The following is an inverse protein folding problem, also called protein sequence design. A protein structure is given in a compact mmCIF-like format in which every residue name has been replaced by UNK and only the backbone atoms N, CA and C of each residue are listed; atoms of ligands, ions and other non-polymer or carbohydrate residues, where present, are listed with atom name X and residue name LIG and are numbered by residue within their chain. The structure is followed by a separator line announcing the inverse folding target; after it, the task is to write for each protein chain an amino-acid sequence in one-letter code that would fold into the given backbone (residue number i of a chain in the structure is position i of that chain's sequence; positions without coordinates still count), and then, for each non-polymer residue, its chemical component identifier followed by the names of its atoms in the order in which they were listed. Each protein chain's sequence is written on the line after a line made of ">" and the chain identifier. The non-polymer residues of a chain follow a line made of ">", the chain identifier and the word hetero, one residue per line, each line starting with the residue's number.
data_IF_869772484850
#
_entry.id   IF_869772484850
#
_cell.length_a   1.000
_cell.length_b   1.000
_cell.length_c   1.000
_cell.angle_alpha   90.00
_cell.angle_beta   90.00
_cell.angle_gamma   90.00
#
_symmetry.space_group_name_H-M   'P 1'
#
loop_
_entity.id
_entity.type
_entity.pdbx_description
1 polymer ?
#
# COMPACT_ATOMS: atom_id res chain seq x y z
N UNK A 1 -5.44 -25.20 -7.43
CA UNK A 1 -5.32 -23.76 -8.10
C UNK A 1 -3.93 -22.97 -7.66
N UNK A 2 -3.89 -23.02 -6.39
CA UNK A 2 -2.82 -22.21 -5.70
C UNK A 2 -1.34 -22.60 -6.30
N UNK A 3 -1.35 -23.63 -6.73
CA UNK A 3 -0.22 -23.62 -7.67
C UNK A 3 -0.03 -23.95 -8.84
N UNK A 4 -1.24 -23.79 -9.45
CA UNK A 4 -1.29 -24.23 -10.99
C UNK A 4 -0.50 -22.30 -11.30
N UNK A 5 0.33 -22.64 -12.59
CA UNK A 5 0.50 -20.79 -13.59
C UNK A 5 0.07 -20.40 -13.95
N UNK A 6 -0.07 -19.23 -13.67
CA UNK A 6 -1.07 -18.16 -14.93
C UNK A 6 -0.10 -17.10 -15.40
N UNK A 7 -0.52 -17.15 -16.76
CA UNK A 7 0.27 -16.42 -17.87
C UNK A 7 -0.51 -15.31 -17.68
N UNK A 8 0.35 -13.54 -17.35
CA UNK A 8 -0.21 -12.37 -17.63
C UNK A 8 0.65 -11.46 -18.33
N UNK A 9 0.26 -10.92 -19.79
CA UNK A 9 1.42 -10.57 -20.68
C UNK A 9 2.24 -10.73 -21.24
N UNK A 10 2.49 -12.18 -21.36
CA UNK A 10 3.49 -13.17 -21.90
C UNK A 10 4.05 -13.80 -20.58
N UNK A 11 3.99 -13.68 -19.53
CA UNK A 11 5.00 -13.62 -18.26
C UNK A 11 4.52 -14.63 -17.78
N UNK A 12 4.69 -15.37 -17.49
CA UNK A 12 4.12 -16.85 -16.66
C UNK A 12 4.52 -16.40 -14.99
N UNK A 13 3.90 -16.66 -14.35
CA UNK A 13 3.74 -16.50 -12.39
C UNK A 13 3.44 -18.08 -12.02
N UNK A 14 4.43 -18.85 -11.62
CA UNK A 14 4.47 -20.07 -11.52
C UNK A 14 3.61 -20.77 -10.26
N UNK A 15 2.71 -19.97 -9.57
CA UNK A 15 2.00 -19.86 -8.55
C UNK A 15 1.06 -18.67 -8.72
N UNK A 16 -0.32 -19.21 -8.22
CA UNK A 16 -0.74 -17.61 -7.42
C UNK A 16 -1.30 -17.03 -6.59
N UNK A 17 0.60 -16.93 -5.92
CA UNK A 17 0.62 -16.06 -4.91
C UNK A 17 1.59 -14.74 -4.92
N UNK A 18 1.29 -14.04 -4.32
CA UNK A 18 2.08 -12.47 -4.56
C UNK A 18 2.21 -11.53 -3.69
N UNK A 19 3.46 -11.68 -2.97
CA UNK A 19 3.54 -10.93 -1.77
C UNK A 19 3.14 -9.41 -2.04
N UNK A 20 2.24 -9.25 -1.71
CA UNK A 20 1.43 -7.88 -1.99
C UNK A 20 2.58 -6.60 -1.48
N UNK A 21 2.61 -5.45 -1.80
CA UNK A 21 3.31 -4.09 -1.32
C UNK A 21 3.24 -3.91 0.41
N UNK A 22 4.81 -3.85 0.89
CA UNK A 22 5.24 -3.88 1.94
C UNK A 22 6.31 -3.17 2.11
N UNK A 23 6.47 -2.01 2.48
CA UNK A 23 7.31 -0.88 3.03
C UNK A 23 7.52 -0.79 4.30
N UNK A 24 8.91 0.06 4.76
CA UNK A 24 9.02 0.95 5.78
C UNK A 24 10.49 0.56 5.88
N UNK A 25 11.50 1.80 5.79
CA UNK A 25 12.87 1.97 6.37
C UNK A 25 13.91 1.14 5.67
N UNK A 26 13.41 1.38 4.39
CA UNK A 26 14.40 0.26 3.23
C UNK A 26 15.03 1.09 2.24
N UNK A 27 15.25 2.57 2.47
CA UNK A 27 16.21 3.14 2.06
C UNK A 27 16.86 4.40 2.44
N UNK A 28 18.29 5.05 2.27
CA UNK A 28 18.84 5.86 3.00
C UNK A 28 18.09 7.34 2.68
N UNK A 29 18.46 8.16 3.50
CA UNK A 29 17.97 9.62 3.46
C UNK A 29 17.86 10.25 2.31
N UNK A 30 17.97 10.11 1.28
CA UNK A 30 18.16 10.53 -0.20
C UNK A 30 17.19 9.65 -0.62
N UNK A 31 16.61 8.85 -0.21
CA UNK A 31 15.65 7.92 -1.24
C UNK A 31 16.33 6.69 -2.24
N UNK A 32 17.92 6.74 -1.89
CA UNK A 32 18.65 5.54 -2.33
C UNK A 32 18.39 4.08 -1.81
N UNK A 33 17.60 2.99 -2.20
CA UNK A 33 18.00 1.91 -1.66
C UNK A 33 18.85 0.82 -1.04
N UNK A 34 18.49 1.04 0.26
CA UNK A 34 19.50 0.38 0.62
C UNK A 34 20.24 -1.33 0.58
N UNK A 35 20.57 -2.12 1.61
CA UNK A 35 21.28 -3.38 1.07
C UNK A 35 20.14 -4.21 1.76
N UNK A 36 19.59 -3.55 3.13
CA UNK A 36 18.60 -4.53 3.56
C UNK A 36 17.92 -4.70 2.91
N UNK A 37 16.78 -3.62 1.91
CA UNK A 37 15.62 -3.96 1.23
C UNK A 37 16.10 -5.17 0.07
N UNK A 38 16.82 -5.18 -0.33
CA UNK A 38 17.47 -6.28 -1.40
C UNK A 38 17.63 -7.54 -0.79
N UNK A 39 17.90 -7.85 0.87
CA UNK A 39 17.48 -9.43 1.42
C UNK A 39 16.27 -9.46 1.82
N UNK A 40 15.94 -8.21 2.28
CA UNK A 40 14.36 -7.98 2.59
C UNK A 40 13.21 -9.02 1.33
N UNK A 41 13.55 -8.03 0.01
CA UNK A 41 12.63 -8.43 -1.00
C UNK A 41 12.98 -10.17 -1.60
N UNK A 42 14.27 -10.36 -1.55
CA UNK A 42 14.87 -11.89 -1.72
C UNK A 42 14.64 -12.70 -1.18
N UNK A 43 14.31 -12.45 0.05
CA UNK A 43 13.63 -13.47 1.11
C UNK A 43 12.40 -14.14 1.03
N UNK A 44 11.22 -13.62 0.57
CA UNK A 44 10.18 -13.70 -0.17
C UNK A 44 10.32 -14.72 -1.72
N UNK A 45 11.05 -14.31 -2.36
CA UNK A 45 11.01 -14.93 -3.68
C UNK A 45 12.03 -16.30 -3.49
N UNK A 46 12.95 -16.92 -2.77
CA UNK A 46 13.77 -17.55 -2.61
C UNK A 46 12.58 -18.65 -1.63
N UNK A 47 11.63 -17.74 -0.75
CA UNK A 47 10.59 -18.82 0.01
C UNK A 47 9.50 -19.57 -1.17
N UNK A 48 9.52 -18.83 -2.45
CA UNK A 48 9.13 -19.07 -3.68
C UNK A 48 7.70 -18.92 -4.60
N UNK A 49 7.37 -17.40 -3.75
CA UNK A 49 6.29 -17.04 -4.01
C UNK A 49 6.67 -16.55 -5.75
N UNK A 50 4.97 -16.35 -6.52
CA UNK A 50 5.50 -16.58 -8.02
C UNK A 50 5.89 -14.85 -8.23
N UNK A 51 5.04 -14.09 -7.50
CA UNK A 51 5.48 -12.23 -8.09
C UNK A 51 5.53 -11.47 -6.62
N UNK A 52 6.72 -10.38 -6.90
CA UNK A 52 6.55 -9.39 -5.45
C UNK A 52 6.41 -7.91 -6.12
N UNK A 53 5.22 -7.34 -5.26
CA UNK A 53 4.62 -6.09 -5.94
C UNK A 53 5.39 -5.21 -4.47
N UNK A 54 6.60 -4.39 -5.19
CA UNK A 54 7.55 -3.52 -4.51
C UNK A 54 6.95 -2.96 -3.51
N UNK A 55 7.46 -2.25 -2.33
CA UNK A 55 7.35 -1.13 -1.70
C UNK A 55 6.60 -0.18 -2.82
N UNK A 56 5.99 0.84 -2.37
CA UNK A 56 5.45 2.14 -3.14
C UNK A 56 6.80 3.08 -3.31
N UNK A 57 7.61 2.99 -4.29
CA UNK A 57 8.37 3.93 -4.96
C UNK A 57 7.94 5.42 -4.89
N UNK A 58 8.45 6.38 -4.56
CA UNK A 58 8.31 7.65 -4.32
C UNK A 58 8.20 8.61 -5.91
N UNK A 59 7.51 8.99 -6.31
CA UNK A 59 7.83 9.68 -8.14
C UNK A 59 7.79 11.05 -7.80
N UNK A 60 8.03 11.56 -6.53
CA UNK A 60 8.43 13.66 -6.10
C UNK A 60 9.78 13.15 -5.02
N UNK A 61 10.49 14.16 -5.28
CA UNK A 61 11.84 14.06 -4.51
C UNK A 61 11.28 14.88 -2.75
N UNK A 62 10.46 15.98 -2.64
CA UNK A 62 10.04 16.65 -1.37
C UNK A 62 8.63 15.82 -0.79
N UNK A 63 7.63 15.11 -1.96
CA UNK A 63 6.17 14.73 -0.95
C UNK A 63 7.37 13.20 -1.12
N UNK A 64 7.90 13.04 0.55
CA UNK A 64 8.34 11.85 0.61
C UNK A 64 7.28 10.99 1.61
N UNK A 65 7.21 9.53 1.50
CA UNK A 65 6.15 9.06 2.82
C UNK A 65 7.03 8.71 4.18
N UNK A 66 6.33 9.07 5.44
CA UNK A 66 6.68 8.64 6.32
C UNK A 66 7.31 7.17 6.55
N UNK A 67 7.08 6.41 5.78
CA UNK A 67 7.54 4.93 5.95
C UNK A 67 8.88 4.98 5.01
N UNK A 68 9.52 5.96 4.90
CA UNK A 68 11.09 6.17 4.51
C UNK A 68 10.98 5.39 2.93
N UNK A 69 10.05 5.13 2.12
CA UNK A 69 10.29 4.82 1.05
C UNK A 69 11.49 4.88 -0.18
N UNK A 70 11.63 4.25 -0.98
CA UNK A 70 12.86 4.36 -1.90
C UNK A 70 12.07 6.07 -2.64
N UNK A 71 12.78 6.17 -3.64
CA UNK A 71 12.41 6.82 -4.94
C UNK A 71 12.80 6.66 -6.04
N UNK A 72 12.35 6.97 -7.09
CA UNK A 72 12.71 6.76 -8.39
C UNK A 72 11.87 8.23 -9.32
N UNK A 73 12.11 9.71 -8.63
CA UNK A 73 12.18 10.46 -9.21
C UNK A 73 13.67 11.08 -10.10
N UNK A 74 14.69 10.64 -9.98
CA UNK A 74 16.12 10.37 -10.77
C UNK A 74 16.64 9.31 -11.30
N UNK A 75 17.53 9.43 -12.40
CA UNK A 75 17.89 8.21 -13.40
C UNK A 75 19.02 7.88 -11.98
N UNK A 76 19.40 8.50 -11.61
CA UNK A 76 20.39 7.93 -10.25
C UNK A 76 19.77 6.73 -9.46
N UNK A 77 18.70 6.83 -9.73
CA UNK A 77 17.78 5.64 -9.18
C UNK A 77 17.27 4.43 -9.13
N UNK A 78 17.94 4.33 -10.91
CA UNK A 78 17.69 3.54 -11.73
C UNK A 78 18.64 1.92 -11.39
N UNK A 79 19.89 2.07 -11.48
CA UNK A 79 21.12 1.66 -10.88
C UNK A 79 20.64 0.50 -9.32
N UNK A 80 20.45 1.37 -8.40
CA UNK A 80 20.40 0.53 -6.69
C UNK A 80 18.98 -0.26 -7.12
N UNK A 81 18.03 0.03 -7.74
CA UNK A 81 16.72 -0.58 -7.97
C UNK A 81 17.31 -1.50 -8.54
N UNK A 82 17.76 -1.72 -10.04
CA UNK A 82 18.01 -2.68 -10.85
C UNK A 82 18.99 -3.78 -10.11
N UNK A 83 19.51 -3.31 -9.30
CA UNK A 83 20.38 -5.17 -8.61
C UNK A 83 19.39 -5.63 -7.35
N UNK A 84 18.03 -4.80 -6.99
CA UNK A 84 17.29 -5.66 -6.14
C UNK A 84 16.29 -6.31 -7.20
N UNK A 85 16.11 -5.83 -8.20
CA UNK A 85 15.21 -6.65 -9.41
C UNK A 85 16.01 -7.86 -10.04
N UNK A 86 16.99 -7.90 -10.18
CA UNK A 86 17.81 -8.60 -10.28
C UNK A 86 18.18 -9.60 -9.70
N UNK A 87 17.99 -9.39 -7.92
CA UNK A 87 18.17 -10.48 -7.21
C UNK A 87 17.15 -11.29 -6.87
N UNK A 88 15.73 -10.46 -7.05
CA UNK A 88 14.59 -11.27 -6.72
C UNK A 88 14.23 -12.26 -8.48
N UNK A 89 14.58 -11.77 -9.23
CA UNK A 89 14.18 -12.54 -10.51
C UNK A 89 15.01 -13.77 -10.82
N UNK A 90 16.60 -14.04 -10.10
CA UNK A 90 17.51 -15.09 -9.88
C UNK A 90 16.71 -16.14 -9.17
N UNK A 91 15.47 -16.19 -8.75
CA UNK A 91 14.46 -17.38 -8.18
C UNK A 91 13.31 -17.57 -8.96
N UNK A 92 13.36 -17.10 -9.86
CA UNK A 92 11.73 -16.90 -10.92
C UNK A 92 10.88 -15.98 -10.03
N UNK A 93 11.01 -15.22 -9.89
CA UNK A 93 10.10 -14.44 -8.80
C UNK A 93 10.15 -13.32 -9.83
N UNK A 94 8.67 -12.94 -10.54
CA UNK A 94 8.32 -11.85 -11.02
C UNK A 94 8.21 -10.35 -9.81
N UNK A 95 8.91 -9.57 -10.70
CA UNK A 95 8.91 -8.03 -9.84
C UNK A 95 8.19 -6.93 -10.06
N UNK A 96 6.90 -6.45 -9.64
CA UNK A 96 6.24 -5.65 -10.14
C UNK A 96 6.76 -4.28 -9.20
N UNK A 97 7.31 -3.38 -9.76
CA UNK A 97 7.28 -2.02 -9.47
C UNK A 97 6.44 -1.05 -8.82
N UNK A 98 5.39 -0.86 -7.71
CA UNK A 98 4.54 -0.11 -7.49
C UNK A 98 5.54 1.43 -7.20
N UNK A 99 4.37 2.42 -7.92
CA UNK A 99 5.28 3.64 -7.67
C UNK A 99 4.03 4.21 -7.38
N UNK A 100 3.75 5.70 -6.73
CA UNK A 100 2.91 6.53 -5.58
C UNK A 100 3.71 7.91 -5.60
N UNK A 101 3.06 8.82 -4.54
CA UNK A 101 3.51 9.95 -4.03
C UNK A 101 2.06 9.69 -2.99
N UNK A 102 2.67 9.94 -1.79
CA UNK A 102 1.67 10.40 -0.59
C UNK A 102 0.88 11.62 -0.55
N UNK A 103 0.82 12.67 -1.28
CA UNK A 103 0.00 13.66 -0.91
C UNK A 103 0.49 14.51 0.37
N UNK A 104 -0.34 14.98 0.95
CA UNK A 104 -0.52 15.01 2.48
C UNK A 104 -0.59 14.28 3.60
N UNK A 105 0.24 13.12 3.33
CA UNK A 105 0.22 11.96 4.21
C UNK A 105 2.09 12.26 4.14
N UNK A 106 2.95 13.14 3.17
CA UNK A 106 3.93 13.38 3.36
C UNK A 106 4.75 13.93 4.69
N UNK A 107 5.76 12.99 4.81
CA UNK A 107 6.27 13.15 6.19
C UNK A 107 6.74 15.06 6.49
N UNK A 108 6.70 15.52 8.01
CA UNK A 108 7.75 16.48 8.00
C UNK A 108 9.01 15.91 8.31
N UNK A 109 9.39 15.41 7.24
CA UNK A 109 10.97 15.16 7.86
C UNK A 109 12.20 16.48 7.86
N UNK A 110 13.04 16.25 8.08
CA UNK A 110 14.08 17.43 7.97
C UNK A 110 14.27 17.99 6.88
N UNK A 111 13.88 17.74 5.50
CA UNK A 111 13.55 18.16 3.98
C UNK A 111 12.11 18.24 3.87
N UNK A 112 11.48 18.07 4.22
CA UNK A 112 9.69 18.05 3.94
C UNK A 112 9.18 19.63 4.38
N UNK A 113 8.71 20.63 3.91
CA UNK A 113 8.44 21.91 4.20
C UNK A 113 6.72 21.77 4.33
N UNK A 114 6.25 22.53 5.54
CA UNK A 114 4.70 22.62 5.68
C UNK A 114 4.19 22.52 4.18
N UNK A 115 4.31 23.05 3.38
CA UNK A 115 3.77 23.69 1.89
C UNK A 115 3.69 22.44 0.85
N UNK A 116 4.58 21.13 1.66
CA UNK A 116 4.61 19.94 0.90
C UNK A 116 3.38 18.85 1.09
N UNK A 117 2.58 19.18 1.94
CA UNK A 117 1.40 18.46 2.32
C UNK A 117 0.26 19.15 1.27
N UNK A 118 0.87 18.84 -0.06
CA UNK A 118 -0.38 18.60 -1.08
C UNK A 118 -1.36 17.82 -1.26
N UNK A 119 -2.47 18.49 -1.85
CA UNK A 119 -3.45 17.32 -1.88
C UNK A 119 -4.50 17.83 -3.31
N UNK A 120 -5.49 17.48 -3.42
CA UNK A 120 -6.82 17.78 -4.22
C UNK A 120 -7.20 19.01 -3.99
N UNK A 121 -7.55 19.37 -2.73
CA UNK A 121 -8.15 20.45 -1.86
C UNK A 121 -7.83 20.90 -0.75
N UNK A 122 -8.03 22.09 -0.87
CA UNK A 122 -7.24 22.92 0.63
C UNK A 122 -8.71 21.90 1.78
N UNK A 123 -8.09 21.91 3.29
CA UNK A 123 -8.43 21.42 3.99
C UNK A 123 -7.60 21.32 5.46
N UNK A 124 -8.27 20.42 6.65
CA UNK A 124 -8.26 19.97 7.84
C UNK A 124 -7.93 18.64 7.78
N UNK A 125 -7.46 17.51 7.77
CA UNK A 125 -7.05 16.20 7.88
C UNK A 125 -6.63 16.00 9.74
N UNK A 126 -7.69 15.52 10.67
CA UNK A 126 -7.87 15.60 11.90
C UNK A 126 -6.57 14.05 12.40
N UNK A 127 -6.89 13.22 11.33
CA UNK A 127 -6.84 11.56 11.90
C UNK A 127 -5.39 11.35 10.96
N UNK A 128 -5.68 11.53 9.70
CA UNK A 128 -3.84 11.56 8.76
C UNK A 128 -3.06 12.64 9.06
N UNK A 129 -1.87 12.05 8.69
CA UNK A 129 -0.55 12.78 8.30
C UNK A 129 0.08 13.70 9.42
N UNK A 130 0.30 14.27 9.38
CA UNK A 130 1.38 15.03 10.70
C UNK A 130 0.78 16.53 10.99
N UNK A 131 0.83 17.44 9.46
CA UNK A 131 0.19 17.97 9.45
C UNK A 131 -1.85 18.78 9.73
N UNK A 132 -1.63 19.89 10.34
CA UNK A 132 -3.19 19.94 10.45
C UNK A 132 -4.03 20.55 8.75
N UNK A 133 -3.10 21.15 8.31
CA UNK A 133 -3.95 21.84 6.51
C UNK A 133 -3.07 21.05 5.29
N UNK A 134 -4.21 20.30 4.80
CA UNK A 134 -3.55 20.07 3.49
C UNK A 134 -3.89 21.42 2.30
N UNK A 135 -2.65 21.73 1.62
CA UNK A 135 -3.11 22.72 1.00
C UNK A 135 -3.41 21.96 -0.91
N UNK A 136 -4.24 22.62 -1.50
CA UNK A 136 -4.49 23.05 -2.64
C UNK A 136 -3.59 22.70 -3.72
N UNK A 137 -3.64 21.75 -4.46
CA UNK A 137 -2.84 21.63 -6.06
C UNK A 137 -3.21 22.95 -6.86
N UNK A 138 -2.11 23.85 -7.27
CA UNK A 138 -2.55 24.56 -8.92
C UNK A 138 -2.72 23.68 -10.13
N UNK A 139 -3.56 23.97 -11.07
CA UNK A 139 -3.98 23.11 -12.19
C UNK A 139 -2.30 22.61 -12.38
N UNK A 140 -1.44 23.71 -12.55
CA UNK A 140 -0.49 23.04 -13.00
C UNK A 140 0.78 22.68 -12.57
N UNK A 141 0.48 22.52 -11.11
CA UNK A 141 0.65 21.29 -10.24
C UNK A 141 0.77 20.07 -10.53
N UNK A 142 -0.82 20.02 -10.83
CA UNK A 142 -1.26 18.86 -11.17
C UNK A 142 -0.66 17.97 -12.14
N UNK A 143 -0.62 18.73 -12.90
CA UNK A 143 -0.11 18.48 -14.43
C UNK A 143 1.83 17.77 -14.40
N UNK A 144 2.24 19.04 -13.55
CA UNK A 144 3.62 18.72 -13.17
C UNK A 144 3.63 17.28 -12.30
N UNK A 145 2.76 16.45 -11.61
CA UNK A 145 2.39 15.14 -10.83
C UNK A 145 2.31 13.97 -11.62
N UNK A 146 1.30 14.25 -12.96
CA UNK A 146 1.03 13.85 -13.91
C UNK A 146 2.38 13.02 -14.69
N UNK A 147 3.12 14.47 -15.08
CA UNK A 147 4.64 14.37 -15.72
C UNK A 147 5.96 13.29 -14.56
N UNK A 148 5.72 13.71 -13.71
CA UNK A 148 6.70 12.62 -12.72
C UNK A 148 6.30 11.46 -12.58
N UNK A 149 4.69 10.77 -12.29
CA UNK A 149 4.11 9.24 -12.65
C UNK A 149 5.16 8.63 -14.20
N UNK A 150 4.80 9.73 -15.40
CA UNK A 150 5.20 9.39 -16.74
C UNK A 150 6.82 8.68 -16.45
N UNK A 151 7.19 9.97 -16.30
CA UNK A 151 9.18 10.01 -15.97
C UNK A 151 9.21 8.99 -15.09
N UNK A 152 9.04 8.43 -14.16
CA UNK A 152 8.73 7.32 -13.27
C UNK A 152 8.74 6.20 -14.07
N UNK A 153 8.17 5.82 -14.67
CA UNK A 153 7.09 4.88 -15.85
C UNK A 153 8.38 4.66 -16.27
N UNK A 154 9.14 5.59 -17.13
CA UNK A 154 9.86 5.41 -18.13
C UNK A 154 11.35 5.32 -17.44
N UNK A 155 11.80 5.47 -15.72
CA UNK A 155 12.53 4.44 -15.16
C UNK A 155 12.56 3.41 -14.75
N UNK A 156 11.12 3.04 -14.48
CA UNK A 156 10.87 1.52 -14.00
C UNK A 156 11.01 0.87 -15.05
N UNK A 157 10.43 1.09 -16.26
CA UNK A 157 11.24 -0.12 -17.34
C UNK A 157 12.70 -0.08 -17.55
N UNK A 158 13.29 0.79 -17.11
CA UNK A 158 14.76 1.03 -17.29
C UNK A 158 15.53 0.35 -16.32
N UNK A 159 14.64 -0.42 -15.18
CA UNK A 159 15.45 -1.23 -13.96
C UNK A 159 15.53 -2.45 -14.48
N UNK A 160 14.60 -2.82 -15.17
CA UNK A 160 14.59 -4.20 -16.17
C UNK A 160 13.76 -5.01 -15.14
N UNK A 161 12.51 -4.57 -14.28
CA UNK A 161 11.35 -5.51 -13.66
C UNK A 161 10.29 -5.94 -15.05
N UNK A 162 9.60 -6.35 -14.56
CA UNK A 162 8.63 -7.29 -15.09
C UNK A 162 7.31 -6.09 -15.09
N UNK A 163 6.87 -5.41 -14.42
CA UNK A 163 6.05 -4.72 -14.43
C UNK A 163 5.41 -3.52 -13.87
N UNK A 164 4.97 -2.87 -14.13
CA UNK A 164 5.13 -1.34 -12.65
C UNK A 164 3.26 -1.57 -12.47
N UNK A 165 3.16 -0.94 -11.02
CA UNK A 165 1.96 -1.09 -10.52
C UNK A 165 1.63 0.74 -10.03
N UNK A 166 0.07 1.11 -10.55
CA UNK A 166 -0.05 2.80 -10.12
C UNK A 166 -0.59 2.43 -8.48
N UNK A 167 -0.41 2.94 -7.28
CA UNK A 167 -1.31 3.26 -6.28
C UNK A 167 -2.51 4.00 -6.46
N UNK A 168 -3.66 3.98 -6.45
CA UNK A 168 -4.29 4.95 -6.33
C UNK A 168 -5.42 4.09 -5.31
N UNK A 169 -4.78 3.96 -4.16
CA UNK A 169 -5.83 3.25 -3.01
C UNK A 169 -4.76 4.06 -1.86
N UNK A 170 -5.19 3.53 -0.81
CA UNK A 170 -4.95 3.75 0.60
C UNK A 170 -4.37 5.50 0.81
N UNK A 171 -5.20 6.20 0.28
CA UNK A 171 -4.95 7.76 0.49
C UNK A 171 -3.94 8.40 0.44
N UNK A 172 -3.33 7.86 -0.56
CA UNK A 172 -2.21 9.01 -1.42
C UNK A 172 -2.83 9.31 -2.45
N UNK A 173 -1.84 10.33 -3.10
CA UNK A 173 -2.49 11.52 -3.75
C UNK A 173 -3.45 11.24 -4.97
N UNK A 174 -3.44 9.90 -5.79
CA UNK A 174 -3.98 10.02 -6.44
C UNK A 174 -5.64 9.45 -5.67
N UNK A 175 -5.67 8.78 -5.20
CA UNK A 175 -6.79 8.57 -3.76
C UNK A 175 -7.46 9.56 -3.37
N UNK A 176 -6.59 11.00 -2.96
CA UNK A 176 -6.84 12.00 -2.57
C UNK A 176 -7.89 12.83 -3.68
N UNK A 177 -7.18 12.39 -4.84
CA UNK A 177 -8.12 13.23 -6.29
C UNK A 177 -9.46 12.26 -6.52
N UNK A 178 -9.44 10.86 -6.25
CA UNK A 178 -10.13 9.99 -6.52
C UNK A 178 -11.84 10.30 -5.00
N UNK A 179 -11.21 10.42 -3.95
CA UNK A 179 -12.25 10.49 -2.73
C UNK A 179 -12.91 12.03 -2.75
N UNK A 180 -13.95 12.34 -3.05
CA UNK A 180 -15.17 13.43 -2.65
C UNK A 180 -15.14 14.13 -1.73
N UNK A 181 -14.43 13.73 -0.02
CA UNK A 181 -14.31 14.00 0.85
C UNK A 181 -12.65 14.76 1.33
N UNK A 182 -11.84 14.57 -0.25
CA UNK A 182 -10.53 15.11 -0.10
C UNK A 182 -10.48 16.28 -0.96
N UNK A 183 -11.39 15.31 -2.46
CA UNK A 183 -11.27 16.54 -3.47
C UNK A 183 -12.53 17.44 -3.79
N UNK A 184 -12.85 18.56 -3.17
CA UNK A 184 -13.44 19.68 -3.32
C UNK A 184 -13.28 20.60 -4.54
N UNK A 185 -12.71 20.35 -5.56
CA UNK A 185 -12.30 21.21 -6.91
C UNK A 185 -13.09 21.21 -7.72
N UNK A 186 -12.95 22.40 -8.53
CA UNK A 186 -14.60 22.84 -9.42
C UNK A 186 -13.69 22.90 -11.31
N UNK A 187 -12.77 22.47 -10.81
CA UNK A 187 -12.07 22.70 -11.90
C UNK A 187 -12.20 21.08 -12.52
N UNK A 188 -11.02 21.19 -14.24
CA UNK A 188 -11.57 19.37 -14.53
C UNK A 188 -10.89 18.53 -13.85
N UNK A 189 -10.60 18.76 -12.76
CA UNK A 189 -9.63 17.29 -11.66
C UNK A 189 -10.64 17.27 -10.80
N UNK A 190 -12.02 18.28 -10.50
CA UNK A 190 -13.19 17.77 -9.73
C UNK A 190 -14.49 17.47 -10.09
N UNK A 191 -15.27 17.68 -8.73
CA UNK A 191 -17.02 17.61 -8.68
C UNK A 191 -17.47 16.47 -9.14
N UNK A 192 -17.74 15.77 -10.40
CA UNK A 192 -17.94 14.67 -10.78
C UNK A 192 -17.25 13.70 -10.74
N UNK A 193 -17.59 12.19 -11.08
CA UNK A 193 -16.82 11.31 -10.81
C UNK A 193 -16.25 11.19 -12.14
N UNK A 194 -15.93 11.66 -13.28
CA UNK A 194 -15.80 11.33 -14.47
C UNK A 194 -14.56 12.60 -13.99
N UNK A 195 -14.48 13.93 -13.98
CA UNK A 195 -13.48 14.41 -13.22
C UNK A 195 -12.46 14.57 -11.99
N UNK A 196 -13.09 13.71 -11.23
CA UNK A 196 -12.06 13.08 -9.85
C UNK A 196 -10.96 11.93 -10.65
N UNK A 197 -11.58 11.20 -11.67
CA UNK A 197 -11.42 10.61 -12.56
C UNK A 197 -10.07 10.67 -13.42
N UNK A 198 -10.22 12.04 -13.80
CA UNK A 198 -9.34 13.11 -14.67
C UNK A 198 -7.53 12.63 -14.59
N UNK A 199 -7.37 13.30 -13.18
CA UNK A 199 -5.89 13.05 -12.83
C UNK A 199 -5.33 11.75 -13.06
N UNK A 200 -6.08 10.57 -12.68
CA UNK A 200 -5.24 9.19 -12.73
C UNK A 200 -5.34 8.85 -14.78
N UNK A 201 -6.60 9.07 -14.98
CA UNK A 201 -6.52 9.33 -16.76
C UNK A 201 -5.26 9.54 -17.42
N UNK A 202 -5.29 11.06 -16.74
CA UNK A 202 -4.13 11.22 -17.43
C UNK A 202 -2.81 10.37 -17.44
N UNK A 203 -2.48 10.37 -15.91
CA UNK A 203 -1.08 9.49 -15.59
C UNK A 203 -1.31 8.35 -16.41
N UNK A 204 -2.74 7.04 -16.23
CA UNK A 204 -2.41 6.02 -16.55
C UNK A 204 -1.95 6.20 -18.59
N UNK A 205 -2.79 7.30 -19.23
CA UNK A 205 -2.41 7.23 -20.69
C UNK A 205 -0.98 7.93 -20.83
N UNK A 206 -0.34 8.53 -20.00
CA UNK A 206 0.91 9.05 -20.20
C UNK A 206 1.48 8.00 -20.11
N UNK A 207 1.49 6.89 -18.77
CA UNK A 207 2.26 5.51 -18.19
C UNK A 207 2.30 4.41 -19.50
N UNK A 208 1.06 3.96 -19.85
CA UNK A 208 0.76 3.21 -21.37
C UNK A 208 1.73 3.53 -22.20
N UNK A 209 1.78 5.19 -22.87
CA UNK A 209 2.45 5.59 -24.08
C UNK A 209 3.75 5.21 -23.69
N UNK A 210 4.15 5.21 -22.59
CA UNK A 210 5.72 5.40 -22.38
C UNK A 210 6.06 3.73 -22.19
N UNK A 211 5.46 3.04 -21.60
CA UNK A 211 5.89 1.78 -21.62
C UNK A 211 5.42 0.95 -22.52
N UNK A 212 4.77 0.91 -23.21
CA UNK A 212 4.62 0.28 -24.30
C UNK A 212 3.36 -0.49 -23.88
N UNK A 213 2.70 -1.10 -25.44
CA UNK A 213 1.86 -2.34 -24.61
C UNK A 213 2.28 -3.81 -24.41
N UNK A 214 4.05 -3.61 -24.39
CA UNK A 214 4.42 -4.97 -23.96
C UNK A 214 4.98 -5.31 -22.81
N UNK A 215 4.99 -4.37 -21.54
CA UNK A 215 4.93 -3.92 -20.53
C UNK A 215 3.83 -4.44 -19.57
N UNK A 216 4.22 -5.23 -18.96
CA UNK A 216 2.73 -5.49 -17.03
C UNK A 216 2.48 -4.25 -16.61
N UNK A 217 0.61 -3.87 -16.53
CA UNK A 217 0.64 -2.59 -16.00
C UNK A 217 -0.26 -2.61 -15.18
N UNK A 218 -0.19 -2.41 -13.94
CA UNK A 218 -1.37 -2.86 -13.19
C UNK A 218 -1.92 -1.59 -12.31
N UNK A 219 -2.77 -1.32 -11.74
CA UNK A 219 -3.51 -0.29 -10.89
C UNK A 219 -4.06 -0.93 -9.44
N UNK A 220 -3.52 -0.83 -8.67
CA UNK A 220 -4.24 -0.59 -7.36
C UNK A 220 -5.01 0.37 -6.68
N UNK A 221 -6.32 -0.56 -6.81
CA UNK A 221 -7.72 0.28 -6.39
C UNK A 221 -8.25 0.44 -5.35
N UNK A 222 -9.10 0.95 -4.35
CA UNK A 222 -9.34 0.77 -3.54
C UNK A 222 -10.99 0.40 -3.97
N UNK A 223 -11.97 -0.56 -3.43
CA UNK A 223 -13.02 -1.07 -4.07
C UNK A 223 -14.10 -0.41 -3.04
N UNK A 224 -13.78 0.23 -1.80
CA UNK A 224 -14.95 1.45 -1.27
C UNK A 224 -13.84 2.46 -0.47
N UNK A 225 -14.05 3.35 0.18
CA UNK A 225 -12.64 4.31 0.92
C UNK A 225 -13.26 4.54 2.44
N UNK A 226 -14.72 4.09 2.34
CA UNK A 226 -14.70 4.01 3.93
C UNK A 226 -13.55 5.07 5.17
N UNK A 227 -13.85 6.20 4.74
CA UNK A 227 -12.52 7.07 4.64
C UNK A 227 -12.64 6.75 6.91
N UNK A 228 -12.64 7.58 7.51
CA UNK A 228 -12.47 7.32 8.76
C UNK A 228 -12.95 6.23 9.87
N UNK A 229 -14.15 6.29 9.67
CA UNK A 229 -15.24 5.46 10.17
C UNK A 229 -15.48 3.57 9.01
N UNK A 230 -15.72 2.73 9.90
CA UNK A 230 -15.85 1.66 8.59
C UNK A 230 -16.95 1.86 8.60
N UNK A 231 -17.99 2.57 7.98
CA UNK A 231 -18.64 2.94 7.05
C UNK A 231 -18.72 4.26 6.44
N UNK A 232 -18.96 3.98 4.86
CA UNK A 232 -18.95 4.73 3.44
C UNK A 232 -20.60 5.22 4.12
N UNK A 233 -20.92 6.59 4.26
CA UNK A 233 -22.21 7.16 4.14
C UNK A 233 -22.10 8.42 3.05
N UNK A 234 -22.35 8.56 2.02
CA UNK A 234 -22.78 9.16 0.84
C UNK A 234 -23.92 10.59 1.45
N UNK A 235 -23.50 11.42 2.49
CA UNK A 235 -24.72 12.16 2.83
C UNK A 235 -23.48 13.60 2.37
N UNK A 236 -24.57 14.45 2.42
CA UNK A 236 -24.15 16.00 1.67
C UNK A 236 -23.96 16.61 3.42
N UNK A 237 -22.54 15.81 4.36
CA UNK A 237 -22.34 16.46 5.42
C UNK A 237 -21.59 17.45 5.32
N UNK A 238 -22.28 18.45 5.80
CA UNK A 238 -21.48 20.02 5.74
C UNK A 238 -20.10 19.95 6.55
N UNK A 239 -19.08 20.26 6.17
CA UNK A 239 -17.80 21.11 6.92
C UNK A 239 -18.35 20.94 8.66
N UNK A 240 -17.54 20.24 9.50
CA UNK A 240 -15.96 19.58 8.83
C UNK A 240 -16.12 18.40 8.86
N UNK A 241 -17.30 17.57 9.39
CA UNK A 241 -17.89 15.94 8.94
C UNK A 241 -17.67 15.19 7.64
N UNK A 242 -17.77 16.16 6.43
CA UNK A 242 -17.72 15.41 5.79
C UNK A 242 -16.41 14.49 5.07
N UNK A 243 -15.19 15.20 5.84
CA UNK A 243 -13.87 13.84 5.76
C UNK A 243 -14.49 12.67 6.30
N UNK A 244 -15.08 12.73 7.34
CA UNK A 244 -15.17 11.29 8.11
C UNK A 244 -16.13 10.32 7.41
N UNK A 245 -17.69 11.32 6.35
CA UNK A 245 -18.06 10.67 6.12
C UNK A 245 -18.57 10.30 4.39
N UNK A 246 -17.99 11.27 3.89
CA UNK A 246 -18.05 11.51 2.24
C UNK A 246 -17.33 10.42 1.60
N UNK A 247 -17.56 9.52 0.83
CA UNK A 247 -16.46 8.56 0.24
C UNK A 247 -16.88 7.62 -1.28
N UNK A 248 -15.84 7.01 -1.99
CA UNK A 248 -16.95 6.12 -2.86
C UNK A 248 -16.94 5.40 -2.69
N UNK A 249 -18.08 4.53 -3.36
CA UNK A 249 -18.90 3.59 -2.94
C UNK A 249 -18.72 2.65 -4.23
N UNK A 250 -18.95 0.87 -4.18
CA UNK A 250 -18.83 0.26 -5.19
C UNK A 250 -18.88 0.90 -7.08
N UNK A 251 -19.99 1.65 -7.07
CA UNK A 251 -20.38 2.40 -7.90
C UNK A 251 -19.70 2.82 -8.91
N UNK A 252 -19.13 4.19 -8.10
CA UNK A 252 -17.96 4.48 -8.69
C UNK A 252 -16.98 3.92 -8.33
N UNK A 253 -16.34 3.12 -7.65
CA UNK A 253 -15.03 2.67 -8.35
C UNK A 253 -15.02 1.57 -9.32
N UNK A 254 -16.37 0.87 -9.45
CA UNK A 254 -16.53 0.21 -10.55
C UNK A 254 -16.51 1.34 -12.12
N UNK A 255 -16.86 2.41 -12.13
CA UNK A 255 -16.73 3.33 -13.12
C UNK A 255 -15.32 3.14 -13.14
N UNK A 256 -14.29 3.45 -12.54
CA UNK A 256 -13.02 4.22 -12.73
C UNK A 256 -12.35 2.47 -12.90
N UNK A 257 -12.39 1.37 -12.88
CA UNK A 257 -12.02 0.12 -13.18
C UNK A 257 -12.48 0.18 -15.13
N UNK A 258 -13.94 0.05 -15.08
CA UNK A 258 -13.96 0.14 -16.68
C UNK A 258 -13.30 1.27 -17.23
N UNK A 259 -13.16 1.93 -16.93
CA UNK A 259 -12.60 3.54 -17.63
C UNK A 259 -10.53 2.84 -17.71
N UNK A 260 -9.97 2.21 -16.23
CA UNK A 260 -8.88 1.57 -16.18
C UNK A 260 -8.80 0.61 -17.29
N UNK A 261 -9.32 -0.42 -17.61
CA UNK A 261 -9.36 -1.16 -18.68
C UNK A 261 -9.34 -0.90 -19.99
N UNK A 262 -10.30 0.26 -20.26
CA UNK A 262 -10.42 0.98 -21.46
C UNK A 262 -9.44 1.19 -22.04
N UNK A 263 -8.56 2.13 -21.01
CA UNK A 263 -7.10 2.85 -20.77
C UNK A 263 -5.93 1.96 -21.21
N UNK A 264 -6.52 0.62 -21.17
CA UNK A 264 -5.22 -0.64 -21.73
C UNK A 264 -4.49 -1.12 -20.09
N UNK A 265 -5.40 -0.69 -19.12
CA UNK A 265 -4.14 -1.54 -17.74
C UNK A 265 -4.71 -3.05 -18.00
N UNK A 266 -3.73 -3.90 -17.69
CA UNK A 266 -3.68 -4.96 -17.94
C UNK A 266 -4.31 -6.03 -16.62
N UNK A 267 -4.19 -5.35 -15.48
CA UNK A 267 -4.71 -5.92 -14.18
C UNK A 267 -5.13 -4.98 -12.84
N UNK A 268 -6.35 -5.35 -12.29
CA UNK A 268 -6.74 -4.48 -11.04
C UNK A 268 -5.47 -5.04 -9.90
N UNK A 269 -5.48 -4.60 -8.89
CA UNK A 269 -5.15 -5.36 -7.23
C UNK A 269 -6.09 -4.07 -6.36
N UNK A 270 -7.28 -5.06 -6.05
CA UNK A 270 -8.07 -4.75 -5.00
C UNK A 270 -7.73 -4.69 -3.91
N UNK A 271 -8.23 -3.88 -3.14
CA UNK A 271 -8.04 -3.32 -1.95
C UNK A 271 -9.10 -2.62 -1.07
N UNK A 272 -9.17 -2.23 0.10
CA UNK A 272 -10.56 -1.46 0.57
C UNK A 272 -9.96 -0.16 1.49
N UNK A 273 -10.68 0.73 1.69
CA UNK A 273 -10.02 1.85 2.81
C UNK A 273 -9.28 3.03 2.20
N UNK A 274 -9.77 3.93 3.02
CA UNK A 274 -9.18 5.17 2.48
C UNK A 274 -8.13 5.52 4.05
N UNK A 275 -6.94 5.74 3.84
CA UNK A 275 -5.79 5.71 4.41
C UNK A 275 -5.45 4.83 5.25
N UNK A 276 -4.11 4.51 6.21
CA UNK A 276 -3.29 3.90 6.81
C UNK A 276 -3.78 3.75 7.98
N UNK A 277 -3.91 2.84 8.48
CA UNK A 277 -4.51 1.49 8.54
C UNK A 277 -6.31 1.66 8.77
N UNK A 278 -6.99 0.74 7.64
CA UNK A 278 -8.42 0.75 7.92
C UNK A 278 -8.75 -0.61 8.10
N UNK A 279 -10.26 -0.87 9.02
CA UNK A 279 -10.45 -1.64 9.94
C UNK A 279 -11.11 -3.05 8.80
N UNK A 280 -11.74 -2.44 7.43
CA UNK A 280 -11.92 -2.82 5.89
C UNK A 280 -11.17 -3.52 5.58
N UNK A 281 -9.91 -3.15 5.61
CA UNK A 281 -8.58 -4.20 4.72
C UNK A 281 -7.64 -4.37 5.49
N UNK A 282 -7.23 -3.65 6.76
CA UNK A 282 -6.60 -4.55 8.00
C UNK A 282 -7.11 -5.56 9.06
N UNK A 283 -7.63 -6.01 8.41
CA UNK A 283 -8.89 -7.02 9.36
C UNK A 283 -7.99 -7.26 10.14
N UNK A 284 -8.19 -7.69 11.39
CA UNK A 284 -7.57 -7.91 12.91
C UNK A 284 -8.04 -7.13 14.19
N UNK A 285 -6.60 -6.74 14.83
CA UNK A 285 -6.77 -5.59 16.30
C UNK A 285 -6.38 -4.08 15.80
N UNK A 286 -6.74 -3.88 16.64
CA UNK A 286 -6.09 -1.86 16.51
C UNK A 286 -4.96 -2.00 17.51
N UNK A 287 -3.93 -1.83 17.19
CA UNK A 287 -2.48 -1.84 18.02
C UNK A 287 -2.37 -0.75 18.84
N UNK A 288 -2.57 -0.60 19.92
CA UNK A 288 -2.54 -0.13 20.77
C UNK A 288 -1.24 0.88 21.25
N UNK A 289 -0.17 0.04 21.38
CA UNK A 289 0.59 0.38 22.10
C UNK A 289 1.77 1.22 21.31
N UNK A 290 1.51 0.57 20.22
CA UNK A 290 2.36 0.72 18.63
C UNK A 290 1.83 1.69 18.09
N UNK A 291 0.47 2.54 18.61
CA UNK A 291 -0.40 3.79 18.38
C UNK A 291 0.67 4.77 19.08
N UNK A 292 1.26 4.38 19.88
CA UNK A 292 1.50 5.42 21.25
C UNK A 292 2.91 5.60 21.04
N UNK A 293 3.49 4.71 20.89
CA UNK A 293 5.16 4.42 20.46
C UNK A 293 5.01 5.52 19.35
N UNK A 294 4.41 5.50 18.15
CA UNK A 294 4.37 6.35 16.70
C UNK A 294 3.98 7.38 17.23
N UNK A 295 2.89 7.76 18.10
CA UNK A 295 2.51 9.39 18.61
C UNK A 295 3.40 10.10 19.27
N UNK A 296 4.31 9.37 20.26
CA UNK A 296 5.01 9.85 20.75
C UNK A 296 6.34 9.81 20.29
N UNK A 297 6.73 9.68 19.18
CA UNK A 297 7.80 9.99 18.30
C UNK A 297 7.44 10.81 17.32
N UNK A 298 6.70 11.33 16.81
CA UNK A 298 6.35 12.56 15.81
C UNK A 298 5.86 13.82 16.59
N UNK A 299 5.50 14.07 17.75
CA UNK A 299 4.80 14.29 18.94
C UNK A 299 5.31 16.02 18.77
N UNK A 300 6.67 16.26 18.49
CA UNK A 300 6.98 17.15 17.95
C UNK A 300 7.06 17.86 16.92
N UNK A 301 6.47 17.02 15.71
CA UNK A 301 6.44 17.85 14.50
C UNK A 301 5.27 18.27 14.38
N UNK A 302 4.34 18.77 15.14
CA UNK A 302 3.13 19.76 15.12
C UNK A 302 1.99 19.65 16.44
N UNK A 303 1.29 21.00 16.66
CA UNK A 303 0.57 20.97 17.61
C UNK A 303 -0.33 19.65 17.41
N UNK A 304 -1.18 19.74 16.34
CA UNK A 304 -2.24 17.95 16.39
C UNK A 304 -1.24 16.72 16.57
N UNK A 305 -0.07 16.89 16.25
CA UNK A 305 1.06 15.13 16.68
C UNK A 305 0.76 15.41 18.36
N UNK A 306 1.24 16.52 18.88
CA UNK A 306 1.32 16.75 20.40
C UNK A 306 -0.12 16.24 21.11
N UNK A 307 -0.71 16.58 20.47
CA UNK A 307 -2.47 17.08 21.39
C UNK A 307 -2.63 15.09 21.21
N UNK A 308 -2.42 14.82 20.09
CA UNK A 308 -3.07 13.22 19.79
C UNK A 308 -1.48 12.56 20.64
N UNK A 309 -0.72 12.62 21.02
CA UNK A 309 0.06 11.74 21.83
C UNK A 309 -0.17 12.07 22.93
N UNK A 310 -0.70 13.36 23.47
CA UNK A 310 -1.23 13.82 24.69
C UNK A 310 -2.36 12.73 24.95
N UNK A 311 -3.21 12.75 24.29
CA UNK A 311 -4.97 11.74 24.48
C UNK A 311 -4.56 10.46 24.18
N UNK A 312 -3.68 9.91 23.68
CA UNK A 312 -3.11 8.68 23.93
C UNK A 312 -2.52 7.80 25.13
N UNK A 313 -1.86 9.02 25.74
CA UNK A 313 -1.33 8.45 26.90
C UNK A 313 -1.87 8.64 27.97
N UNK A 314 -2.74 9.45 28.22
CA UNK A 314 -4.05 10.17 28.88
C UNK A 314 -4.97 9.05 29.44
N UNK A 315 -5.56 8.14 28.35
CA UNK A 315 -6.30 7.35 28.33
C UNK A 315 -6.21 6.35 28.77
N UNK A 316 -6.18 5.26 29.90
CA UNK A 316 -6.43 3.74 29.87
C UNK A 316 -6.27 2.84 28.91
N UNK A 317 -5.39 2.19 28.59
CA UNK A 317 -4.97 0.96 27.69
C UNK A 317 -6.76 0.13 27.49
N UNK A 318 -7.42 -0.49 28.16
CA UNK A 318 -8.64 -0.67 28.07
C UNK A 318 -9.87 0.11 27.26
N UNK A 319 -9.92 1.53 27.64
CA UNK A 319 -10.53 3.01 26.71
C UNK A 319 -9.99 2.91 25.30
N UNK A 320 -8.87 3.49 25.10
CA UNK A 320 -8.27 2.95 24.15
C UNK A 320 -8.86 2.16 23.02
N UNK A 321 -8.43 0.76 23.86
CA UNK A 321 -8.94 -0.72 22.78
C UNK A 321 -10.27 -0.81 22.71
N UNK A 322 -11.69 -0.44 23.56
CA UNK A 322 -12.73 -0.28 23.40
C UNK A 322 -12.96 0.94 22.39
N UNK A 323 -12.89 1.69 22.61
CA UNK A 323 -12.98 2.99 21.33
C UNK A 323 -12.38 2.51 20.29
N UNK A 324 -11.38 2.83 20.20
CA UNK A 324 -10.25 2.75 18.79
C UNK A 324 -11.06 1.27 17.61
N UNK A 325 -10.74 0.32 18.79
CA UNK A 325 -11.01 -0.77 18.68
C UNK A 325 -12.42 -1.40 17.58
N UNK A 326 -13.49 -0.64 17.67
CA UNK A 326 -14.78 -0.87 16.68
C UNK A 326 -14.10 -0.60 15.49
N UNK A 327 -15.41 -1.63 15.05
CA UNK A 327 -14.99 -2.53 13.94
C UNK A 327 -13.49 -3.05 13.53
N UNK A 328 -12.84 -3.27 14.48
CA UNK A 328 -11.65 -4.23 14.45
C UNK A 328 -11.79 -5.57 14.18
N UNK A 329 -11.61 -6.71 13.64
CA UNK A 329 -12.07 -7.99 13.98
C UNK A 329 -11.08 -8.64 12.55
N UNK A 330 -10.51 -9.69 12.74
CA UNK A 330 -10.12 -10.44 11.63
C UNK A 330 -11.56 -10.81 10.76
N UNK A 331 -11.22 -11.06 9.61
CA UNK A 331 -12.27 -11.46 8.47
C UNK A 331 -11.20 -12.30 7.67
N UNK A 332 -11.28 -12.87 6.86
CA UNK A 332 -10.75 -14.09 6.18
C UNK A 332 -11.02 -13.72 4.89
N UNK A 333 -10.46 -13.27 3.78
CA UNK A 333 -10.18 -12.96 2.12
C UNK A 333 -11.51 -11.88 2.43
N UNK A 334 -11.28 -10.66 3.29
CA UNK A 334 -12.66 -9.71 3.79
C UNK A 334 -12.87 -8.77 2.22
N UNK A 335 -11.87 -9.07 1.34
CA UNK A 335 -12.22 -8.26 0.22
C UNK A 335 -12.20 -8.87 -1.12
N UNK A 336 -12.56 -10.35 -0.80
CA UNK A 336 -12.52 -11.33 -2.17
C UNK A 336 -14.02 -11.04 -2.94
N UNK A 337 -15.16 -10.93 -2.42
CA UNK A 337 -16.66 -10.72 -2.89
C UNK A 337 -16.29 -9.50 -4.03
N UNK A 338 -15.02 -8.38 -3.72
CA UNK A 338 -15.01 -6.84 -4.14
C UNK A 338 -14.63 -7.33 -5.12
N UNK A 339 -13.51 -8.01 -4.83
CA UNK A 339 -12.27 -8.53 -5.91
C UNK A 339 -13.19 -9.12 -7.33
N UNK A 340 -14.14 -10.03 -6.79
CA UNK A 340 -15.42 -10.98 -8.10
C UNK A 340 -15.84 -9.73 -8.64
N UNK A 341 -16.79 -8.89 -7.54
CA UNK A 341 -17.64 -7.98 -8.94
C UNK A 341 -16.57 -7.07 -9.90
N UNK A 342 -15.30 -6.59 -9.49
CA UNK A 342 -14.58 -5.85 -10.25
C UNK A 342 -14.14 -6.89 -11.63
N UNK A 343 -13.90 -8.31 -11.56
CA UNK A 343 -13.32 -8.73 -12.27
C UNK A 343 -14.41 -9.57 -12.86
N UNK A 344 -15.56 -9.22 -12.82
CA UNK A 344 -16.85 -9.79 -13.63
C UNK A 344 -17.20 -8.14 -14.74
N UNK A 345 -17.00 -7.40 -13.96
CA UNK A 345 -17.22 -6.17 -14.51
C UNK A 345 -16.58 -5.51 -15.28
N UNK A 346 -14.59 -6.08 -15.76
CA UNK A 346 -13.97 -5.63 -16.44
C UNK A 346 -13.27 -6.55 -17.12
N UNK A 347 -14.06 -7.79 -17.22
CA UNK A 347 -12.85 -8.88 -17.65
C UNK A 347 -11.44 -9.25 -17.65
N UNK A 348 -10.96 -8.27 -16.65
CA UNK A 348 -9.30 -8.36 -16.72
C UNK A 348 -8.98 -9.10 -15.30
N UNK A 349 -7.83 -9.59 -15.67
CA UNK A 349 -7.26 -10.26 -14.22
C UNK A 349 -7.20 -9.29 -13.19
N UNK A 350 -7.38 -9.96 -11.97
CA UNK A 350 -7.60 -8.63 -10.31
C UNK A 350 -6.82 -10.04 -9.58
N UNK A 351 -5.82 -9.19 -8.89
CA UNK A 351 -5.65 -9.49 -7.90
C UNK A 351 -6.61 -9.30 -6.36
N UNK A 352 -7.00 -10.35 -5.65
CA UNK A 352 -7.06 -10.00 -4.30
C UNK A 352 -6.00 -10.19 -3.27
N UNK A 353 -6.52 -9.02 -2.20
CA UNK A 353 -6.02 -9.24 -1.02
C UNK A 353 -6.93 -8.87 -0.02
N UNK A 354 -6.40 -9.10 1.53
CA UNK A 354 -6.97 -8.47 2.68
C UNK A 354 -7.42 -9.96 3.07
N UNK A 355 -6.86 -10.35 4.17
CA UNK A 355 -7.26 -11.53 5.21
C UNK A 355 -7.16 -12.77 4.86
N UNK A 356 -6.17 -12.79 3.89
CA UNK A 356 -5.70 -14.26 3.27
C UNK A 356 -4.71 -14.60 4.23
N UNK A 357 -4.64 -15.99 4.64
CA UNK A 357 -4.06 -16.53 5.15
C UNK A 357 -3.73 -18.04 5.46
N UNK A 358 -4.84 -18.58 5.25
CA UNK A 358 -4.65 -20.11 5.37
C UNK A 358 -4.72 -20.95 3.69
N UNK A 359 -4.68 -22.09 3.46
CA UNK A 359 -4.10 -23.10 2.24
C UNK A 359 -6.04 -22.74 1.78
N UNK A 360 -6.44 -23.36 2.21
CA UNK A 360 -8.04 -23.72 2.10
C UNK A 360 -8.74 -22.13 1.77
N UNK A 361 -8.73 -21.08 2.53
CA UNK A 361 -9.02 -20.00 1.79
C UNK A 361 -8.78 -19.28 0.66
N UNK A 362 -7.36 -19.41 0.52
CA UNK A 362 -7.20 -18.83 -0.92
C UNK A 362 -7.61 -20.19 -1.98
N UNK A 363 -7.39 -21.13 -1.96
CA UNK A 363 -7.76 -22.15 -2.66
C UNK A 363 -9.49 -22.17 -3.23
N UNK A 364 -10.37 -21.49 -2.08
CA UNK A 364 -11.36 -21.60 -2.05
C UNK A 364 -11.77 -20.16 -2.83
N UNK A 365 -11.30 -19.10 -2.49
CA UNK A 365 -11.21 -18.02 -3.04
C UNK A 365 -10.90 -17.86 -5.10
N UNK A 366 -9.65 -18.79 -5.28
CA UNK A 366 -9.24 -19.16 -6.75
C UNK A 366 -10.03 -19.71 -7.33
N UNK A 367 -10.96 -20.90 -6.81
CA UNK A 367 -11.81 -21.83 -7.48
C UNK A 367 -12.91 -21.00 -7.55
N UNK A 368 -13.63 -20.39 -6.75
CA UNK A 368 -14.69 -19.74 -7.20
C UNK A 368 -14.54 -18.63 -7.90
N UNK A 369 -13.32 -18.49 -8.48
CA UNK A 369 -12.71 -17.29 -9.53
C UNK A 369 -13.37 -15.82 -8.88
N UNK A 370 -13.29 -15.87 -7.61
CA UNK A 370 -12.93 -14.71 -7.38
C UNK A 370 -11.93 -13.47 -7.33
N UNK A 371 -10.91 -14.09 -7.79
CA UNK A 371 -9.66 -13.43 -8.09
C UNK A 371 -9.09 -14.61 -9.40
N UNK A 372 -7.95 -13.85 -9.55
CA UNK A 372 -6.83 -15.03 -10.54
C UNK A 372 -5.16 -14.88 -9.86
N UNK A 373 -5.05 -13.98 -8.88
CA UNK A 373 -4.34 -13.87 -7.98
C UNK A 373 -4.40 -13.56 -6.58
N UNK A 374 -3.56 -13.91 -5.60
CA UNK A 374 -3.50 -13.46 -4.29
C UNK A 374 -2.62 -12.94 -3.80
N UNK A 375 -2.93 -11.61 -3.29
CA UNK A 375 -1.56 -10.97 -2.57
C UNK A 375 -1.85 -11.53 -0.75
N UNK A 376 -0.42 -11.32 -0.45
CA UNK A 376 -0.40 -11.70 0.84
C UNK A 376 0.61 -10.21 1.57
N UNK A 377 0.79 -9.57 2.62
CA UNK A 377 1.87 -9.08 3.42
C UNK A 377 1.77 -9.30 4.88
N UNK A 378 0.83 -9.44 5.69
CA UNK A 378 1.27 -9.57 7.22
C UNK A 378 1.47 -10.94 7.44
N UNK A 379 0.89 -11.90 6.81
CA UNK A 379 1.51 -13.79 7.13
C UNK A 379 2.23 -13.90 6.25
N UNK A 380 2.94 -13.29 5.05
CA UNK A 380 4.37 -13.39 4.81
C UNK A 380 5.50 -13.00 5.47
N UNK A 381 5.05 -11.38 5.93
CA UNK A 381 5.89 -10.89 7.00
C UNK A 381 6.55 -11.76 8.21
N UNK A 382 4.85 -12.39 8.87
CA UNK A 382 4.85 -13.53 10.03
C UNK A 382 5.89 -14.61 9.79
N UNK A 383 5.88 -15.10 8.28
CA UNK A 383 5.96 -16.43 8.04
C UNK A 383 6.64 -16.33 6.74
N UNK A 384 7.82 -16.34 6.56
CA UNK A 384 8.22 -15.74 5.05
C UNK A 384 8.25 -17.20 4.05
N UNK A 385 8.70 -18.36 4.51
CA UNK A 385 8.44 -19.81 4.22
C UNK A 385 6.47 -20.27 4.05
N UNK A 386 5.87 -19.33 4.45
CA UNK A 386 4.27 -19.90 4.17
C UNK A 386 4.14 -20.91 2.96
N UNK A 387 4.55 -20.16 1.88
CA UNK A 387 3.99 -21.07 0.50
C UNK A 387 4.75 -22.42 0.63
N UNK A 388 5.98 -23.17 0.86
CA UNK A 388 6.86 -23.82 1.30
C UNK A 388 5.88 -24.64 2.01
N UNK A 389 5.62 -24.17 3.09
CA UNK A 389 4.10 -25.39 4.27
C UNK A 389 2.89 -25.39 3.26
N UNK A 390 2.16 -24.77 2.77
CA UNK A 390 1.22 -24.94 1.91
C UNK A 390 1.71 -26.43 0.89
N UNK A 391 2.99 -26.34 0.13
CA UNK A 391 2.99 -27.41 -0.62
C UNK A 391 2.99 -28.71 -0.21
N UNK A 392 4.06 -28.89 1.44
CA UNK A 392 3.92 -29.62 2.80
C UNK A 392 2.79 -29.87 2.73
N UNK A 393 1.60 -29.44 2.04
CA UNK A 393 0.30 -29.70 2.18
C UNK A 393 -0.17 -29.09 4.11
N UNK A 394 0.31 -28.41 4.51
CA UNK A 394 0.03 -27.56 5.78
C UNK A 394 -1.00 -26.80 5.88
N UNK A 395 -2.23 -26.23 6.21
CA UNK A 395 -3.09 -25.52 6.37
C UNK A 395 -2.73 -23.82 6.59
N UNK A 396 -2.02 -23.93 7.73
CA UNK A 396 -1.37 -22.63 8.58
C UNK A 396 0.20 -23.01 9.34
N UNK A 397 1.00 -22.07 9.49
CA UNK A 397 1.99 -22.64 10.03
C UNK A 397 1.71 -22.62 11.56
N UNK A 398 2.73 -23.57 12.14
CA UNK A 398 2.81 -23.43 13.76
C UNK A 398 2.49 -22.05 14.53
N UNK A 399 2.85 -21.06 13.75
CA UNK A 399 3.06 -19.36 15.01
C UNK A 399 2.74 -18.96 13.58
N UNK A 400 1.45 -18.89 13.52
CA UNK A 400 0.63 -18.22 12.30
C UNK A 400 0.33 -16.29 12.43
N UNK A 401 0.29 -15.62 11.76
CA UNK A 401 -0.09 -14.09 11.71
C UNK A 401 -1.26 -14.35 12.68
N UNK A 402 -1.12 -13.53 13.99
CA UNK A 402 -2.78 -13.08 14.77
C UNK A 402 -3.17 -12.16 14.12
N UNK A 403 -2.88 -11.32 13.40
CA UNK A 403 -3.84 -10.13 12.73
C UNK A 403 -3.30 -9.09 13.91
N UNK A 404 -2.62 -8.98 14.48
CA UNK A 404 -2.65 -7.81 15.85
C UNK A 404 -2.27 -6.64 15.07
N UNK A 405 -1.91 -6.18 13.88
CA UNK A 405 -1.80 -5.06 13.10
C UNK A 405 -0.55 -4.16 13.43
N UNK A 406 0.52 -5.17 14.48
CA UNK A 406 1.78 -3.98 15.13
C UNK A 406 2.75 -3.47 14.12
N UNK A 407 3.01 -5.00 13.40
CA UNK A 407 3.88 -4.55 12.39
C UNK A 407 3.69 -3.37 11.31
N UNK A 408 2.13 -2.99 11.04
CA UNK A 408 1.92 -1.74 10.29
C UNK A 408 1.91 -0.70 10.54
N UNK A 409 1.81 -0.71 12.01
CA UNK A 409 2.16 0.58 12.82
C UNK A 409 3.44 0.98 13.53
N UNK A 410 3.96 -0.28 14.42
CA UNK A 410 5.65 -0.32 14.46
C UNK A 410 6.56 0.11 12.93
N UNK A 411 6.27 -0.46 12.01
CA UNK A 411 7.34 0.37 10.74
C UNK A 411 7.30 1.63 10.65
N UNK A 412 6.52 2.43 11.16
CA UNK A 412 6.71 3.71 11.09
C UNK A 412 7.75 4.44 11.69
N UNK A 413 8.02 3.98 12.47
CA UNK A 413 9.05 3.86 13.90
C UNK A 413 10.30 3.14 14.29
N UNK A 414 10.08 2.02 13.79
CA UNK A 414 11.11 0.49 14.09
C UNK A 414 11.12 -0.10 12.48
N UNK A 415 12.51 -0.93 12.70
CA UNK A 415 12.62 -1.90 11.69
C UNK A 415 11.18 -2.61 11.38
N UNK A 416 11.05 -3.12 9.87
CA UNK A 416 10.04 -3.55 8.98
C UNK A 416 10.29 -5.40 9.72
N UNK A 417 8.52 -5.73 10.28
CA UNK A 417 8.69 -7.05 11.31
C UNK A 417 7.62 -7.62 11.75
N UNK A 418 7.24 -8.46 12.08
CA UNK A 418 6.85 -8.97 13.10
C UNK A 418 6.87 -8.80 14.69
N UNK A 419 6.09 -7.84 15.31
CA UNK A 419 6.05 -7.20 16.18
C UNK A 419 5.43 -8.06 17.55
N UNK A 420 4.75 -9.04 17.22
CA UNK A 420 3.80 -9.86 18.28
C UNK A 420 4.70 -10.85 19.43
N UNK A 421 5.27 -10.41 20.06
CA UNK A 421 5.80 -11.46 21.52
C UNK A 421 4.79 -12.89 21.09
N UNK A 422 3.62 -13.02 21.50
CA UNK A 422 2.92 -14.21 21.09
C UNK A 422 3.62 -14.94 20.28
N UNK A 423 3.78 -14.87 19.12
CA UNK A 423 4.72 -15.54 18.10
C UNK A 423 5.95 -16.42 18.62
N UNK A 424 7.05 -15.66 19.35
CA UNK A 424 8.22 -15.97 19.97
C UNK A 424 8.65 -16.77 21.47
N UNK A 425 8.99 -17.74 21.75
CA UNK A 425 9.65 -18.53 23.04
C UNK A 425 9.80 -16.57 23.76
N UNK A 426 11.21 -15.94 23.02
CA UNK A 426 11.51 -14.50 23.46
C UNK A 426 11.47 -13.25 23.02
N UNK A 427 11.70 -12.40 23.82
CA UNK A 427 11.82 -11.21 22.98
C UNK A 427 13.37 -11.01 22.09
N UNK A 428 14.38 -11.29 22.22
CA UNK A 428 15.56 -11.74 21.34
C UNK A 428 15.13 -12.75 20.11
N UNK A 429 14.41 -13.77 20.35
CA UNK A 429 14.07 -14.48 19.38
C UNK A 429 13.51 -13.46 18.14
N UNK A 430 12.45 -12.54 18.64
CA UNK A 430 11.77 -11.95 17.83
C UNK A 430 12.91 -11.13 16.97
N UNK A 431 13.33 -10.01 17.70
CA UNK A 431 14.05 -8.67 17.72
C UNK A 431 15.54 -9.44 16.29
N UNK A 432 15.76 -10.93 16.77
CA UNK A 432 16.94 -11.33 15.99
C UNK A 432 16.34 -12.34 14.71
N UNK A 433 14.72 -12.09 14.14
CA UNK A 433 14.29 -12.18 13.75
C UNK A 433 13.53 -10.81 12.74
N UNK A 434 13.73 -9.65 13.73
CA UNK A 434 13.36 -8.48 12.55
C UNK A 434 14.79 -8.25 11.74
N UNK A 435 15.75 -8.14 13.21
CA UNK A 435 17.07 -7.96 12.84
C UNK A 435 17.68 -8.44 11.54
N UNK A 436 17.31 -9.76 11.26
CA UNK A 436 18.10 -10.57 10.60
C UNK A 436 18.66 -10.02 9.13
N UNK A 437 17.49 -8.91 8.35
CA UNK A 437 17.25 -9.00 7.01
C UNK A 437 18.09 -6.91 6.93
N UNK A 438 17.98 -6.38 8.35
CA UNK A 438 18.65 -5.14 8.07
C UNK A 438 20.20 -5.41 8.10
N UNK A 439 20.92 -6.61 8.46
CA UNK A 439 22.17 -6.57 8.38
C UNK A 439 22.70 -6.38 9.87
N UNK A 440 23.73 -7.81 10.32
CA UNK A 440 24.47 -7.22 11.42
C UNK A 440 25.70 -6.54 11.13
N UNK A 441 26.49 -6.00 12.35
CA UNK A 441 26.95 -4.97 13.03
C UNK A 441 28.30 -5.21 11.50
N UNK A 442 28.59 -7.06 10.89
CA UNK A 442 29.58 -7.07 10.06
C UNK A 442 29.06 -6.69 8.59
N UNK A 443 28.21 -6.20 8.33
CA UNK A 443 27.82 -5.49 6.98
C UNK A 443 28.09 -4.34 6.65
N UNK A 444 28.37 -3.38 7.34
CA UNK A 444 28.65 -2.03 7.07
C UNK A 444 29.84 -1.61 6.82
N UNK A 445 31.01 -2.68 6.31
CA UNK A 445 32.11 -1.68 5.45
C UNK A 445 31.90 -1.93 4.19
#
# INVERSE_FOLDING_TARGET
>A
MLFEPLVLKGLTFKNRLIRSSIGGRTCYYDGTVNPAWKRFETRFAQAGVAGIISATINVDDKRWSPLEYPKLSHDRFIRPIREVVRAVQAFDCRYIIQVGDPGYHTQSSLFAQPEDHKSASDGFDLVFGYGNRRIAMTTGEVERAVQQFIDAARRVRETGCDGIEITAAKGYLIHQFLNPATNQRTDRYGGSVERRFQFLREIVQGVRRTVGTDFLFGVKLSAADHNWLPINVRWPIVFPLRHFFAGNGLTETLYYAKELAHLGVDYLHITNGFGFINPKDSTGSWPVDEFRLYANSVRHLSAKAHIRAMLLNLLPRPVLKSVFGIGWRYQPAVNAEQAERFKQAIGLPVIGNGGFQRRSTIEQALTAGQCDLVAMARPLLANPNLLQLFRDHQEEPERPCTHCNRCSVATAVLPLGCYDQSRFASQDEMEAQILWWTGGPEDTV
#
